data_IF_133314153612
#
_entry.id   IF_133314153612
#
_cell.length_a   1.000
_cell.length_b   1.000
_cell.length_c   1.000
_cell.angle_alpha   90.00
_cell.angle_beta   90.00
_cell.angle_gamma   90.00
#
_symmetry.space_group_name_H-M   'P 1'
#
loop_
_entity.id
_entity.type
_entity.pdbx_description
1 polymer ?
#
# COMPACT_ATOMS: atom_id res chain seq x y z
N UNK A 1 -36.96 52.92 -5.72
CA UNK A 1 -36.95 51.80 -6.58
C UNK A 1 -35.73 51.19 -6.70
N UNK A 2 -34.40 50.66 -6.01
CA UNK A 2 -33.46 50.25 -5.74
C UNK A 2 -33.13 48.96 -6.41
N UNK A 3 -32.34 48.50 -7.12
CA UNK A 3 -32.29 47.13 -7.45
C UNK A 3 -31.27 46.58 -7.48
N UNK A 4 -31.10 45.48 -6.30
CA UNK A 4 -30.24 44.72 -5.65
C UNK A 4 -29.80 43.98 -6.90
N UNK A 5 -28.45 44.11 -7.64
CA UNK A 5 -27.55 43.23 -8.14
C UNK A 5 -27.22 42.09 -7.69
N UNK A 6 -27.10 40.99 -7.27
CA UNK A 6 -26.87 39.92 -6.97
C UNK A 6 -26.06 38.99 -7.64
N UNK A 7 -24.67 39.82 -6.99
CA UNK A 7 -23.43 39.38 -7.45
C UNK A 7 -23.07 37.53 -7.38
N UNK A 8 -23.56 37.04 -8.43
CA UNK A 8 -23.00 35.57 -8.30
C UNK A 8 -21.52 35.08 -8.68
N UNK A 9 -20.83 35.27 -7.18
CA UNK A 9 -19.29 34.73 -7.75
C UNK A 9 -19.49 32.69 -7.60
N UNK A 10 -19.30 32.83 -9.34
CA UNK A 10 -18.86 31.65 -9.61
C UNK A 10 -17.47 31.48 -8.99
N UNK A 11 -17.43 30.32 -8.18
CA UNK A 11 -16.67 29.36 -7.80
C UNK A 11 -15.28 28.95 -8.88
N UNK A 12 -14.75 29.31 -9.18
CA UNK A 12 -13.64 28.60 -10.29
C UNK A 12 -13.30 27.38 -9.89
N UNK A 13 -13.68 26.06 -10.43
CA UNK A 13 -13.32 24.81 -9.74
C UNK A 13 -11.82 25.20 -9.91
N UNK A 14 -10.87 24.45 -9.18
CA UNK A 14 -9.29 24.32 -9.71
C UNK A 14 -8.98 23.39 -10.46
N UNK A 15 -8.21 23.54 -11.59
CA UNK A 15 -8.39 22.45 -12.50
C UNK A 15 -7.67 21.32 -11.67
N UNK A 16 -8.29 19.96 -11.92
CA UNK A 16 -7.86 18.86 -11.50
C UNK A 16 -6.21 18.41 -11.60
N UNK A 17 -5.36 18.12 -10.75
CA UNK A 17 -3.99 17.92 -11.00
C UNK A 17 -3.65 16.85 -11.63
N UNK A 18 -2.82 16.95 -12.78
CA UNK A 18 -2.51 16.46 -13.71
C UNK A 18 -1.12 15.17 -13.16
N UNK A 19 -2.49 14.35 -13.96
CA UNK A 19 -1.09 12.60 -13.18
C UNK A 19 -0.25 13.06 -14.24
N UNK A 20 0.86 12.35 -13.24
CA UNK A 20 2.14 11.89 -13.77
C UNK A 20 2.53 11.42 -14.72
N UNK A 21 3.35 10.85 -15.32
CA UNK A 21 3.50 9.97 -16.67
C UNK A 21 3.25 8.59 -16.35
N UNK A 22 3.67 8.14 -15.04
CA UNK A 22 3.20 6.95 -14.81
C UNK A 22 2.04 6.01 -14.73
N UNK A 23 1.44 7.26 -13.87
CA UNK A 23 0.14 6.97 -13.38
C UNK A 23 -0.96 7.25 -14.92
N UNK A 24 -0.46 8.02 -16.05
CA UNK A 24 -1.11 7.70 -17.06
C UNK A 24 -1.18 6.89 -18.21
N UNK A 25 0.12 6.20 -17.40
CA UNK A 25 0.24 4.55 -18.29
C UNK A 25 0.09 3.67 -17.72
N UNK A 26 -0.02 3.63 -15.86
CA UNK A 26 -1.05 2.80 -15.49
C UNK A 26 -2.39 2.26 -15.75
N UNK A 27 -2.88 3.72 -16.15
CA UNK A 27 -4.59 4.15 -16.33
C UNK A 27 -4.24 3.53 -17.83
N UNK A 28 -3.27 3.60 -18.89
CA UNK A 28 -3.87 3.18 -19.72
C UNK A 28 -3.55 1.11 -19.80
N UNK A 29 -2.54 0.94 -18.98
CA UNK A 29 -2.58 -1.00 -18.64
C UNK A 29 -4.23 -0.88 -17.92
N UNK A 30 -5.30 -0.67 -17.89
CA UNK A 30 -6.26 -0.54 -17.07
C UNK A 30 -6.00 -1.25 -15.60
N UNK A 31 -5.23 -0.28 -14.95
CA UNK A 31 -5.01 -0.47 -13.34
C UNK A 31 -5.90 0.88 -12.78
N UNK A 32 -6.42 0.34 -11.27
CA UNK A 32 -6.96 1.49 -10.81
C UNK A 32 -6.76 2.24 -9.71
N UNK A 33 -6.80 3.34 -9.96
CA UNK A 33 -6.33 4.63 -9.13
C UNK A 33 -6.88 4.35 -7.80
N UNK A 34 -6.57 3.95 -6.72
CA UNK A 34 -7.12 3.26 -5.27
C UNK A 34 -8.20 4.75 -5.18
N UNK A 35 -7.22 5.79 -4.67
CA UNK A 35 -7.86 7.34 -4.53
C UNK A 35 -9.38 7.39 -4.99
N UNK A 36 -9.45 7.49 -6.87
CA UNK A 36 -10.19 7.61 -7.40
C UNK A 36 -11.58 6.53 -6.95
N UNK A 37 -11.29 5.13 -7.02
CA UNK A 37 -11.84 4.27 -7.10
C UNK A 37 -12.57 3.95 -5.06
N UNK A 38 -12.18 4.38 -3.98
CA UNK A 38 -12.72 4.51 -2.79
C UNK A 38 -11.72 5.67 -2.46
N UNK A 39 -12.05 6.83 -2.09
CA UNK A 39 -11.67 8.05 -1.45
C UNK A 39 -11.73 7.73 -0.16
N UNK A 40 -12.11 6.77 0.66
CA UNK A 40 -11.79 6.67 2.05
C UNK A 40 -10.60 5.80 2.95
N UNK A 41 -9.58 5.18 1.39
CA UNK A 41 -8.72 4.75 1.57
C UNK A 41 -7.71 5.57 1.79
N UNK A 42 -6.92 6.08 3.00
CA UNK A 42 -5.59 6.70 2.35
C UNK A 42 -4.37 6.40 1.78
N UNK A 43 -3.52 7.19 0.84
CA UNK A 43 -2.28 6.79 0.69
C UNK A 43 -1.24 7.72 0.71
N UNK A 44 -0.22 7.00 1.78
CA UNK A 44 0.84 7.66 1.67
C UNK A 44 2.15 6.73 1.39
N UNK A 45 2.45 6.59 -0.29
CA UNK A 45 3.25 6.09 -0.72
C UNK A 45 4.88 6.83 -0.45
N UNK A 46 5.26 5.84 0.54
CA UNK A 46 6.37 6.18 1.02
C UNK A 46 7.81 6.02 0.50
N UNK A 47 7.54 5.50 -1.01
CA UNK A 47 8.70 5.44 -1.77
C UNK A 47 8.89 7.07 -2.70
N UNK A 48 8.46 7.83 -2.34
CA UNK A 48 8.50 9.18 -2.83
C UNK A 48 8.93 10.00 -1.65
N UNK A 49 9.38 9.49 -0.62
CA UNK A 49 10.36 10.08 -0.27
C UNK A 49 11.33 9.75 0.19
N UNK A 50 12.68 10.17 0.77
CA UNK A 50 14.41 9.27 0.57
C UNK A 50 14.04 8.67 2.14
N UNK A 51 13.21 8.86 3.13
CA UNK A 51 13.37 7.88 4.39
C UNK A 51 12.35 6.92 4.63
N UNK A 52 12.82 6.23 3.50
CA UNK A 52 12.62 4.37 3.37
C UNK A 52 14.08 3.58 3.38
N UNK A 53 13.87 2.47 3.63
CA UNK A 53 14.83 1.06 3.84
C UNK A 53 16.09 1.59 2.69
N UNK A 54 15.78 2.33 1.25
CA UNK A 54 16.89 2.78 0.46
C UNK A 54 17.67 3.90 0.76
N UNK A 55 16.98 4.91 1.53
CA UNK A 55 17.65 5.98 1.58
C UNK A 55 17.33 6.95 0.40
N UNK A 56 16.73 6.43 -0.56
CA UNK A 56 16.37 7.11 -2.16
C UNK A 56 15.40 7.52 -2.23
N UNK A 57 14.98 8.49 -2.96
CA UNK A 57 13.35 8.59 -3.43
C UNK A 57 13.49 7.41 -4.87
N UNK A 58 12.40 6.10 -4.80
CA UNK A 58 12.05 5.82 -6.10
C UNK A 58 11.00 5.94 -7.03
N UNK A 59 10.07 6.72 -6.46
CA UNK A 59 9.27 7.12 -7.16
C UNK A 59 9.32 8.79 -7.59
N UNK A 60 9.53 8.73 -8.48
CA UNK A 60 10.39 10.13 -9.02
C UNK A 60 8.83 10.89 -9.40
N UNK A 61 8.34 10.17 -10.33
CA UNK A 61 7.02 11.09 -10.64
C UNK A 61 5.73 10.38 -10.49
N UNK A 62 5.64 9.03 -10.03
CA UNK A 62 4.09 8.42 -9.64
C UNK A 62 4.02 8.85 -7.80
N UNK A 63 2.87 9.64 -7.91
CA UNK A 63 2.47 10.49 -6.67
C UNK A 63 0.78 9.41 -6.35
N UNK A 64 0.21 8.85 -7.40
CA UNK A 64 -0.19 8.25 -7.05
C UNK A 64 -0.77 6.72 -6.93
N UNK A 65 -1.40 5.62 -5.91
CA UNK A 65 -1.42 4.75 -5.75
C UNK A 65 -2.20 3.74 -6.76
N UNK A 66 -1.72 2.70 -7.29
CA UNK A 66 -2.77 1.79 -8.27
C UNK A 66 -2.79 0.16 -7.96
N UNK A 67 -3.78 -0.03 -8.71
CA UNK A 67 -4.27 -2.03 -8.31
C UNK A 67 -4.69 -2.39 -9.64
N UNK A 68 -4.30 -3.68 -9.56
CA UNK A 68 -5.13 -4.37 -10.60
C UNK A 68 -6.53 -4.73 -10.65
N UNK A 69 -7.27 -4.73 -10.91
CA UNK A 69 -8.94 -4.41 -10.64
C UNK A 69 -9.13 -5.45 -9.75
N UNK A 70 -8.78 -6.85 -9.49
CA UNK A 70 -9.15 -7.83 -9.11
C UNK A 70 -8.44 -7.45 -7.40
N UNK A 71 -7.13 -7.24 -7.59
CA UNK A 71 -6.85 -6.35 -6.13
C UNK A 71 -7.73 -5.18 -5.27
N UNK A 72 -8.31 -4.56 -6.61
CA UNK A 72 -8.32 -3.25 -6.10
C UNK A 72 -10.26 -3.44 -5.51
N UNK A 73 -10.82 -4.60 -6.03
CA UNK A 73 -12.38 -5.34 -5.94
C UNK A 73 -11.84 -5.57 -4.20
N UNK A 74 -10.59 -6.88 -4.10
CA UNK A 74 -10.55 -6.84 -2.65
C UNK A 74 -10.20 -5.98 -1.26
N UNK A 75 -9.52 -4.77 -1.63
CA UNK A 75 -8.91 -3.81 -1.06
C UNK A 75 -10.26 -3.06 -0.71
N UNK A 76 -11.21 -2.69 -1.49
CA UNK A 76 -12.47 -1.91 -1.19
C UNK A 76 -13.36 -2.90 0.22
N UNK A 77 -13.24 -4.09 -0.57
CA UNK A 77 -14.16 -4.86 0.54
C UNK A 77 -13.52 -5.23 1.82
N UNK A 78 -12.03 -5.15 2.21
CA UNK A 78 -11.39 -5.41 2.84
C UNK A 78 -11.17 -3.25 3.84
N UNK A 79 -11.56 -2.15 3.41
CA UNK A 79 -12.08 -1.15 4.06
C UNK A 79 -13.35 -1.44 4.71
N UNK A 80 -14.04 -2.10 3.73
CA UNK A 80 -15.55 -1.94 4.52
C UNK A 80 -15.66 -2.97 5.56
N UNK A 81 -14.75 -3.85 5.59
CA UNK A 81 -15.40 -4.95 6.42
C UNK A 81 -14.20 -4.25 8.06
N UNK A 82 -13.21 -3.12 7.74
CA UNK A 82 -12.69 -2.57 9.18
C UNK A 82 -13.71 -1.67 9.18
N UNK A 83 -14.45 -0.64 8.98
CA UNK A 83 -15.30 0.48 8.96
C UNK A 83 -16.33 -0.54 9.73
N UNK A 84 -17.00 -1.52 9.52
CA UNK A 84 -18.03 -2.46 9.73
C UNK A 84 -17.69 -2.61 11.80
N UNK A 85 -16.36 -2.86 11.67
CA UNK A 85 -15.87 -3.45 13.20
C UNK A 85 -15.52 -2.33 14.13
N UNK A 86 -14.74 -1.33 13.26
CA UNK A 86 -14.31 -0.26 13.85
C UNK A 86 -15.16 1.09 13.07
N UNK A 87 -16.15 1.95 13.34
CA UNK A 87 -16.48 2.80 12.26
C UNK A 87 -15.71 4.10 12.51
N UNK A 88 -15.12 4.98 11.56
CA UNK A 88 -14.09 6.05 11.32
C UNK A 88 -12.39 5.62 11.32
N UNK A 89 -12.48 4.06 11.03
CA UNK A 89 -11.10 3.62 10.83
C UNK A 89 -10.69 3.75 9.07
N UNK A 90 -10.03 3.47 9.00
CA UNK A 90 -9.57 3.55 7.52
C UNK A 90 -8.16 2.87 7.22
N UNK A 91 -8.21 2.35 6.03
CA UNK A 91 -6.60 1.51 5.40
C UNK A 91 -5.51 2.55 4.89
N UNK A 92 -4.68 2.99 5.23
CA UNK A 92 -3.93 3.51 4.52
C UNK A 92 -2.66 3.03 3.75
N UNK A 93 -2.46 2.83 2.96
CA UNK A 93 -1.28 2.56 1.20
C UNK A 93 -0.32 2.78 1.58
N UNK A 94 0.64 2.27 1.86
CA UNK A 94 2.08 2.48 1.40
C UNK A 94 3.14 2.39 0.26
N UNK A 95 2.50 1.47 0.02
CA UNK A 95 2.72 1.11 -1.46
C UNK A 95 1.84 -0.17 -2.21
N UNK A 96 1.90 0.07 -3.23
CA UNK A 96 0.39 -0.80 -4.09
C UNK A 96 1.16 -1.42 -5.54
N UNK A 97 1.18 -0.60 -6.59
CA UNK A 97 1.31 -1.28 -8.53
C UNK A 97 2.88 -0.57 -8.30
N UNK A 98 3.72 -1.32 -8.41
CA UNK A 98 5.22 -0.85 -8.50
C UNK A 98 6.11 -1.34 -9.92
N UNK A 99 6.15 -0.55 -10.58
CA UNK A 99 6.97 -0.86 -12.34
C UNK A 99 8.12 -1.57 -12.04
N UNK A 100 8.49 -2.51 -13.11
CA UNK A 100 9.96 -3.48 -12.84
C UNK A 100 10.95 -2.52 -12.66
N UNK A 101 11.28 -1.02 -13.50
CA UNK A 101 12.13 -0.52 -13.64
C UNK A 101 12.19 0.00 -12.31
N UNK A 102 11.65 0.51 -11.09
CA UNK A 102 11.95 0.63 -9.93
C UNK A 102 11.95 -0.44 -8.62
N UNK A 103 11.56 -1.56 -9.11
CA UNK A 103 12.00 -2.98 -8.61
C UNK A 103 13.26 -3.10 -9.08
N UNK A 104 13.89 -2.75 -9.95
CA UNK A 104 15.60 -3.15 -10.23
C UNK A 104 16.26 -1.57 -9.43
N UNK A 105 15.33 -0.38 -9.58
CA UNK A 105 16.37 0.53 -8.60
C UNK A 105 16.08 0.00 -7.52
N UNK A 106 15.39 -0.58 -6.88
CA UNK A 106 15.52 -0.85 -5.45
C UNK A 106 16.46 -2.16 -5.11
N UNK A 107 16.38 -3.20 -5.91
CA UNK A 107 16.97 -4.28 -5.41
C UNK A 107 18.21 -4.05 -6.14
N UNK A 108 18.80 -3.01 -6.89
CA UNK A 108 20.57 -2.19 -6.71
C UNK A 108 20.97 -1.76 -5.33
N UNK A 109 20.07 -1.47 -4.37
CA UNK A 109 19.97 -0.93 -3.42
C UNK A 109 20.68 -1.94 -2.12
N UNK A 110 20.01 -3.27 -2.21
CA UNK A 110 20.16 -4.58 -1.34
C UNK A 110 21.32 -5.70 -2.04
N UNK A 111 21.03 -5.37 -3.44
CA UNK A 111 22.36 -6.83 -4.06
C UNK A 111 23.40 -6.36 -3.38
N UNK A 112 23.93 -7.59 -2.65
CA UNK A 112 25.67 -8.24 -1.99
C UNK A 112 25.39 -7.70 -0.70
N UNK A 113 24.36 -7.12 -0.25
CA UNK A 113 23.96 -7.36 1.31
C UNK A 113 22.54 -8.66 1.38
N UNK A 114 23.14 -8.60 3.15
CA UNK A 114 22.56 -9.78 3.60
C UNK A 114 21.02 -8.93 3.44
N UNK A 115 20.17 -7.87 3.29
CA UNK A 115 18.94 -7.30 2.87
C UNK A 115 18.49 -8.35 1.74
N UNK A 116 18.99 -8.50 0.91
CA UNK A 116 18.66 -8.83 -0.55
C UNK A 116 17.59 -9.97 -0.28
N UNK A 117 17.24 -10.44 0.67
CA UNK A 117 16.01 -11.63 0.92
C UNK A 117 14.83 -11.03 1.05
N UNK A 118 14.91 -9.90 1.56
CA UNK A 118 13.69 -9.47 1.22
C UNK A 118 13.14 -8.61 -0.05
N UNK A 119 13.82 -8.17 -0.99
CA UNK A 119 13.70 -7.66 -2.27
C UNK A 119 13.85 -8.91 -3.23
N UNK A 120 12.15 -8.95 -3.43
CA UNK A 120 12.00 -9.38 -5.14
C UNK A 120 13.03 -9.14 -6.25
N UNK A 121 13.53 -10.54 -6.55
CA UNK A 121 14.68 -9.95 -7.98
C UNK A 121 13.83 -9.45 -8.73
N UNK A 122 14.53 -8.68 -9.48
CA UNK A 122 13.13 -7.88 -11.50
C UNK A 122 13.89 -9.43 -12.35
N UNK A 123 15.46 -9.80 -12.11
CA UNK A 123 15.58 -10.36 -12.97
C UNK A 123 14.67 -11.89 -13.05
N UNK A 124 14.14 -12.48 -12.45
CA UNK A 124 13.20 -13.41 -11.67
C UNK A 124 11.71 -12.95 -11.90
N UNK A 125 11.57 -12.35 -12.66
CA UNK A 125 9.75 -11.55 -12.48
C UNK A 125 9.26 -10.49 -11.27
N UNK A 126 10.17 -10.43 -10.12
CA UNK A 126 9.65 -9.25 -9.02
C UNK A 126 9.05 -10.26 -8.13
N UNK A 127 8.20 -8.92 -7.61
CA UNK A 127 7.43 -9.44 -7.16
C UNK A 127 6.26 -9.28 -7.30
N UNK A 128 4.79 -9.15 -5.97
CA UNK A 128 3.55 -9.01 -6.90
C UNK A 128 2.98 -7.76 -7.08
N UNK A 129 3.72 -6.81 -6.68
CA UNK A 129 3.88 -5.55 -6.30
C UNK A 129 4.02 -5.26 -8.28
N UNK A 130 4.78 -5.72 -8.62
CA UNK A 130 4.91 -5.73 -10.00
C UNK A 130 4.14 -5.93 -11.07
N UNK A 131 2.95 -6.69 -10.37
CA UNK A 131 1.73 -7.30 -11.29
C UNK A 131 0.46 -6.22 -10.79
N UNK A 132 0.73 -4.86 -9.75
CA UNK A 132 -0.36 -4.19 -8.96
C UNK A 132 -1.45 -5.50 -8.15
N UNK A 133 -0.50 -6.50 -7.70
CA UNK A 133 -1.23 -7.49 -6.91
C UNK A 133 -1.30 -7.81 -5.11
N UNK A 134 -0.08 -6.83 -5.18
CA UNK A 134 0.15 -6.68 -3.34
C UNK A 134 0.01 -5.80 -3.10
N UNK A 135 -0.07 -5.01 -1.83
CA UNK A 135 -0.55 -3.89 -0.97
C UNK A 135 0.27 -3.90 0.48
N UNK A 136 1.25 -2.77 0.48
CA UNK A 136 2.11 -2.56 2.35
C UNK A 136 1.21 -1.74 2.63
N UNK A 137 0.29 -1.74 3.57
CA UNK A 137 -0.79 -1.39 4.07
C UNK A 137 -0.61 -1.05 5.53
N UNK A 138 -1.51 -0.35 6.44
CA UNK A 138 -1.88 -0.16 7.91
C UNK A 138 -2.93 0.24 7.75
N UNK A 139 -3.34 0.55 9.38
CA UNK A 139 -4.63 1.38 9.63
C UNK A 139 -4.20 2.47 10.24
N UNK A 140 -5.25 3.42 10.23
CA UNK A 140 -5.45 4.91 11.08
C UNK A 140 -6.59 4.62 11.49
N UNK A 141 -6.65 5.62 12.92
CA UNK A 141 -8.19 5.10 13.53
C UNK A 141 -8.78 6.61 13.23
N UNK A 142 -9.74 6.61 14.05
CA UNK A 142 -11.42 7.32 13.77
C UNK A 142 -10.56 9.13 14.10
N UNK A 143 -9.15 9.62 14.19
CA UNK A 143 -8.51 10.76 14.18
C UNK A 143 -7.59 11.08 13.10
N UNK A 144 -7.03 9.91 12.02
CA UNK A 144 -6.46 9.77 10.92
C UNK A 144 -4.84 9.29 11.26
N UNK A 145 -4.87 8.75 12.84
CA UNK A 145 -3.43 8.27 13.15
C UNK A 145 -3.10 7.06 13.09
N UNK A 146 -2.16 6.66 12.47
CA UNK A 146 -0.99 5.45 12.31
C UNK A 146 -1.85 4.71 13.72
N UNK A 147 -2.24 3.00 13.36
CA UNK A 147 -2.33 2.13 14.69
C UNK A 147 -1.05 1.97 14.73
N UNK A 148 -0.30 2.03 16.54
CA UNK A 148 0.97 1.41 16.72
C UNK A 148 0.83 -0.29 16.30
N UNK A 149 1.96 -0.38 15.33
CA UNK A 149 2.23 -1.98 15.02
C UNK A 149 3.26 -2.77 14.98
N UNK A 150 4.27 -1.98 16.42
CA UNK A 150 5.52 -2.18 16.66
C UNK A 150 6.75 -2.17 16.37
N UNK A 151 6.49 -2.04 14.45
CA UNK A 151 7.54 -1.85 13.90
C UNK A 151 7.02 -0.63 12.98
N UNK A 152 7.90 0.21 12.32
CA UNK A 152 7.70 0.71 11.63
C UNK A 152 7.23 -0.41 9.59
N UNK A 153 6.80 0.41 9.25
CA UNK A 153 6.75 -0.88 7.16
C UNK A 153 8.18 -0.71 7.16
N UNK A 154 8.05 -1.58 5.99
CA UNK A 154 9.91 -1.98 5.67
C UNK A 154 10.84 -1.93 6.89
N UNK A 155 10.77 -2.68 8.00
CA UNK A 155 11.59 -2.85 8.50
C UNK A 155 11.92 -4.14 8.49
N UNK A 156 12.94 -4.86 8.12
CA UNK A 156 13.98 -5.51 7.89
C UNK A 156 14.38 -6.61 8.96
N UNK A 157 13.47 -6.71 9.75
CA UNK A 157 13.92 -7.73 10.88
C UNK A 157 12.69 -8.88 11.70
N UNK A 158 13.08 -9.10 12.34
CA UNK A 158 12.14 -10.80 12.77
C UNK A 158 11.12 -9.56 13.72
N UNK A 159 11.41 -8.68 14.25
CA UNK A 159 10.33 -8.07 14.94
C UNK A 159 8.99 -7.51 13.92
N UNK A 160 9.31 -8.15 12.63
CA UNK A 160 8.14 -7.59 11.80
C UNK A 160 7.47 -8.99 11.38
N UNK A 161 7.80 -10.17 11.37
CA UNK A 161 7.36 -11.64 11.64
C UNK A 161 5.97 -11.97 12.27
N UNK A 162 5.14 -12.17 11.38
CA UNK A 162 3.72 -12.42 12.11
C UNK A 162 3.23 -13.79 12.42
N UNK A 163 4.42 -15.11 12.47
CA UNK A 163 4.72 -16.07 12.55
C UNK A 163 4.84 -15.81 14.33
N UNK A 164 5.41 -15.28 14.81
CA UNK A 164 6.26 -15.34 16.01
C UNK A 164 5.73 -14.27 16.96
N UNK A 165 4.67 -13.89 16.74
CA UNK A 165 4.03 -12.39 17.59
C UNK A 165 4.09 -12.81 18.83
N UNK A 166 3.46 -13.99 19.41
CA UNK A 166 3.18 -14.36 20.91
C UNK A 166 4.63 -14.84 21.34
N UNK A 167 5.50 -14.83 20.82
CA UNK A 167 7.14 -15.03 21.23
C UNK A 167 7.60 -13.54 21.61
N UNK A 168 7.33 -12.59 20.58
CA UNK A 168 7.63 -11.01 20.42
C UNK A 168 7.16 -10.46 21.92
N UNK A 169 5.65 -10.26 21.70
CA UNK A 169 5.36 -9.94 23.28
C UNK A 169 5.90 -10.66 24.63
N UNK A 170 5.79 -11.78 24.91
CA UNK A 170 6.57 -12.58 25.75
C UNK A 170 8.23 -11.72 26.14
N UNK A 171 8.98 -11.53 25.27
CA UNK A 171 10.01 -10.85 25.18
C UNK A 171 9.88 -9.36 25.44
N UNK A 172 8.72 -8.75 25.39
CA UNK A 172 8.69 -7.37 25.57
C UNK A 172 8.95 -6.45 24.24
N UNK A 173 9.34 -7.21 23.09
CA UNK A 173 9.48 -6.64 21.68
C UNK A 173 8.44 -6.23 20.78
N UNK A 174 6.88 -6.60 20.83
CA UNK A 174 6.14 -6.32 20.65
C UNK A 174 4.93 -6.02 22.31
N UNK A 175 3.89 -5.24 22.00
CA UNK A 175 2.88 -5.08 22.81
C UNK A 175 1.46 -6.13 22.47
N UNK A 176 0.78 -6.40 23.51
CA UNK A 176 -0.42 -7.32 23.51
C UNK A 176 -1.30 -6.04 22.13
N UNK A 177 -1.08 -5.27 22.74
CA UNK A 177 -1.97 -3.83 21.72
C UNK A 177 -1.51 -3.72 20.35
N UNK A 178 -0.66 -3.74 20.05
CA UNK A 178 0.43 -3.56 18.76
C UNK A 178 -0.06 -5.04 17.99
N UNK A 179 -0.02 -6.37 18.65
CA UNK A 179 -0.48 -7.68 18.39
C UNK A 179 -1.76 -7.53 17.64
N UNK A 180 -2.41 -6.97 18.50
CA UNK A 180 -4.23 -6.81 18.30
C UNK A 180 -4.14 -5.87 16.71
N UNK A 181 -3.47 -4.92 16.85
CA UNK A 181 -4.01 -4.11 15.62
C UNK A 181 -3.51 -4.61 14.55
N UNK A 182 -2.12 -6.05 14.66
CA UNK A 182 -1.49 -6.52 13.52
C UNK A 182 -2.64 -7.79 13.25
N UNK A 183 -3.02 -8.13 14.03
CA UNK A 183 -4.82 -9.38 13.78
C UNK A 183 -5.67 -8.58 13.32
N UNK A 184 -5.93 -7.28 13.76
CA UNK A 184 -7.44 -6.69 13.06
C UNK A 184 -6.96 -6.36 11.48
N UNK A 185 -5.80 -5.83 11.47
CA UNK A 185 -5.67 -5.83 9.90
C UNK A 185 -5.56 -6.55 8.81
N UNK A 186 -4.62 -7.75 9.66
CA UNK A 186 -4.71 -9.75 8.46
C UNK A 186 -6.07 -9.67 8.85
N UNK A 187 -6.96 -9.91 9.41
CA UNK A 187 -8.42 -10.53 10.00
C UNK A 187 -8.86 -9.79 8.39
N UNK A 188 -9.29 -8.49 8.20
CA UNK A 188 -9.83 -7.59 7.44
C UNK A 188 -9.31 -7.59 6.26
N UNK A 189 -7.92 -7.88 5.73
CA UNK A 189 -7.17 -8.61 4.75
C UNK A 189 -7.75 -10.08 4.33
N UNK A 190 -7.33 -11.09 4.96
CA UNK A 190 -7.55 -12.29 4.62
C UNK A 190 -8.96 -12.33 3.74
N UNK A 191 -10.03 -11.67 5.12
CA UNK A 191 -11.58 -11.84 5.10
C UNK A 191 -11.95 -11.31 3.20
N UNK A 192 -11.17 -10.75 3.23
CA UNK A 192 -11.20 -9.98 1.63
C UNK A 192 -10.76 -10.76 0.32
N UNK A 193 -9.99 -11.90 1.04
CA UNK A 193 -9.21 -12.95 -0.44
C UNK A 193 -7.87 -12.53 -0.48
N UNK A 194 -7.24 -11.18 0.50
CA UNK A 194 -5.59 -11.43 0.47
C UNK A 194 -4.87 -12.35 1.48
N UNK A 195 -3.95 -12.30 0.85
CA UNK A 195 -2.62 -13.15 1.87
C UNK A 195 -1.80 -12.46 2.60
N UNK A 196 -1.40 -12.87 3.84
CA UNK A 196 -0.32 -12.35 4.41
C UNK A 196 1.27 -12.89 3.93
N UNK A 197 1.87 -11.96 4.27
CA UNK A 197 3.46 -12.41 4.31
C UNK A 197 4.23 -12.43 5.08
N UNK A 198 4.61 -13.95 5.74
CA UNK A 198 5.18 -14.67 7.25
C UNK A 198 6.09 -13.43 7.70
N UNK A 199 6.78 -12.78 6.76
CA UNK A 199 8.32 -12.09 7.07
C UNK A 199 7.80 -10.33 7.22
N UNK A 200 6.71 -10.26 7.16
CA UNK A 200 5.99 -8.77 6.75
C UNK A 200 4.31 -8.49 7.69
N UNK A 201 4.23 -7.79 8.00
CA UNK A 201 3.32 -7.64 9.38
C UNK A 201 1.95 -6.73 8.39
N UNK A 202 2.77 -6.04 7.46
CA UNK A 202 2.09 -4.93 6.88
C UNK A 202 1.94 -5.37 5.20
N UNK A 203 2.60 -6.58 4.56
CA UNK A 203 2.18 -7.02 3.24
C UNK A 203 1.60 -8.00 3.03
N UNK A 204 0.67 -7.79 1.98
CA UNK A 204 -0.62 -8.68 1.37
C UNK A 204 -0.63 -9.02 0.13
N UNK A 205 -0.67 -10.12 -0.25
CA UNK A 205 -0.74 -10.49 -1.90
C UNK A 205 -2.39 -10.97 -2.50
N UNK A 206 -2.40 -10.43 -3.26
CA UNK A 206 -4.12 -10.60 -3.80
C UNK A 206 -3.89 -12.60 -4.39
N UNK A 207 -3.15 -12.87 -5.02
CA UNK A 207 -3.03 -14.42 -5.65
C UNK A 207 -1.48 -14.69 -5.15
N UNK A 208 -1.40 -16.38 -5.41
CA UNK A 208 0.27 -16.77 -5.41
C UNK A 208 1.34 -16.28 -6.46
N UNK A 209 2.30 -16.26 -6.48
CA UNK A 209 3.35 -16.04 -7.25
C UNK A 209 3.32 -17.24 -8.73
N UNK A 210 2.89 -18.02 -8.44
CA UNK A 210 2.71 -18.85 -9.67
C UNK A 210 1.67 -18.85 -10.66
N UNK A 211 0.47 -18.29 -9.93
CA UNK A 211 -0.87 -17.71 -10.52
C UNK A 211 -0.62 -16.12 -11.16
N UNK A 212 0.14 -15.65 -10.22
CA UNK A 212 0.72 -14.10 -11.02
C UNK A 212 1.44 -14.28 -12.64
N UNK A 213 2.47 -15.16 -12.68
CA UNK A 213 3.07 -15.39 -13.52
C UNK A 213 2.28 -15.64 -14.79
N UNK A 214 0.87 -16.91 -14.50
CA UNK A 214 0.46 -17.58 -15.35
C UNK A 214 -0.40 -16.37 -16.05
N UNK A 215 -1.33 -15.38 -15.13
CA UNK A 215 -2.53 -14.77 -15.76
C UNK A 215 -2.59 -13.39 -16.19
N UNK A 216 -1.20 -12.65 -15.07
CA UNK A 216 -1.23 -11.10 -14.96
C UNK A 216 0.50 -10.87 -16.09
N UNK A 217 0.15 -9.36 -16.14
CA UNK A 217 1.17 -8.97 -17.04
C UNK A 217 2.30 -8.13 -15.90
N UNK A 218 3.52 -7.88 -15.86
CA UNK A 218 4.29 -7.56 -14.92
C UNK A 218 4.04 -5.87 -15.50
N UNK A 219 3.78 -5.01 -14.84
CA UNK A 219 4.26 -3.29 -15.20
C UNK A 219 5.88 -3.23 -15.89
N UNK A 220 6.11 -3.19 -16.48
CA UNK A 220 7.27 -2.44 -16.93
C UNK A 220 8.16 -1.80 -16.29
#
# INVERSE_FOLDING_TARGET
MEGDAACSDSIEEAPAPVKSRTARYLDSLGFVNIAEADGSIAIDLMYTRADNFTGTILYEDLKEAYLHPDAMKSLKQAQHLLRERHPGYSLVVYDAARPLSVQQKMWDTVKGTSKYIYVSNPSRGGGLHNYGLAVDISILDDKGLPLPMGTPVDHLGKEAHITEEAALVAQGKLTEQERANRLLLRQVMEEAGFRPLPSEWWHFNRVGRQTAKEKYRVIP
#
